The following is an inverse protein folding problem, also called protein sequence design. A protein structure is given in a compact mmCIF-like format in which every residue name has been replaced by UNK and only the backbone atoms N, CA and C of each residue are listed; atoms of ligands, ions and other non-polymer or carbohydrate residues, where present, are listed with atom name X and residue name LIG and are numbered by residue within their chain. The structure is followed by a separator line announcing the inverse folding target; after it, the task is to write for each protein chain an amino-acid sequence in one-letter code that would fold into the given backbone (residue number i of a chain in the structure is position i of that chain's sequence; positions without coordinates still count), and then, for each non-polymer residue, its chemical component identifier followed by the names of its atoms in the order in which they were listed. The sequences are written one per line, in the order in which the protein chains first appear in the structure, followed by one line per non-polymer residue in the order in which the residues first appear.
data_IF_561238538990
#
_entry.id   IF_561238538990
#
_cell.length_a   1.000
_cell.length_b   1.000
_cell.length_c   1.000
_cell.angle_alpha   90.00
_cell.angle_beta   90.00
_cell.angle_gamma   90.00
#
_symmetry.space_group_name_H-M   'P 1'
#
loop_
_entity.id
_entity.type
_entity.pdbx_description
1 polymer ?
#
# COMPACT_ATOMS: atom_id res chain seq x y z
N UNK A 1 -28.72 -2.24 21.73
CA UNK A 1 -28.60 -2.58 19.97
C UNK A 1 -27.53 -2.81 19.45
N UNK A 2 -27.13 -3.51 18.52
CA UNK A 2 -25.46 -3.63 17.53
C UNK A 2 -25.08 -3.33 16.66
N UNK A 3 -24.07 -1.92 16.85
CA UNK A 3 -23.83 -1.24 16.22
C UNK A 3 -22.56 -1.68 15.32
N UNK A 4 -21.97 -0.99 14.17
CA UNK A 4 -20.36 -1.12 14.18
C UNK A 4 -19.78 0.25 14.10
N UNK A 5 -19.27 0.70 15.00
CA UNK A 5 -18.62 2.01 15.36
C UNK A 5 -16.76 1.75 14.85
N UNK A 6 -16.26 2.42 14.04
CA UNK A 6 -14.97 2.65 13.63
C UNK A 6 -14.28 1.05 13.03
N UNK A 7 -15.32 0.34 12.64
CA UNK A 7 -15.15 -0.73 12.05
C UNK A 7 -15.36 -1.91 12.87
N UNK A 8 -15.95 -1.50 13.86
CA UNK A 8 -15.38 -2.80 15.40
C UNK A 8 -17.59 -2.65 15.86
N UNK A 9 -17.71 -4.04 15.89
CA UNK A 9 -18.59 -4.22 16.84
C UNK A 9 -19.04 -3.91 17.83
N UNK A 10 -20.10 -3.13 18.37
CA UNK A 10 -20.23 -2.47 19.75
C UNK A 10 -21.49 -2.22 19.73
N UNK A 11 -21.76 -3.13 21.26
CA UNK A 11 -23.44 -2.87 21.87
C UNK A 11 -23.58 -1.68 22.66
N UNK A 12 -24.87 -1.14 22.32
CA UNK A 12 -24.90 -0.06 23.41
C UNK A 12 -26.50 0.33 23.44
N UNK A 13 -27.07 0.89 24.38
CA UNK A 13 -28.45 1.03 24.73
C UNK A 13 -28.56 3.04 24.64
N UNK A 14 -27.56 3.34 24.21
CA UNK A 14 -27.69 4.73 22.80
C UNK A 14 -28.94 4.80 22.11
N UNK A 15 -29.96 6.16 21.72
CA UNK A 15 -30.77 5.72 20.96
C UNK A 15 -30.49 7.00 19.67
N UNK A 16 -29.79 7.86 19.92
CA UNK A 16 -29.43 8.84 19.39
C UNK A 16 -27.86 9.08 19.05
N UNK A 17 -27.14 9.94 18.45
CA UNK A 17 -25.75 10.01 17.93
C UNK A 17 -25.07 10.94 19.06
N UNK A 18 -25.92 11.65 20.06
CA UNK A 18 -24.87 12.38 20.94
C UNK A 18 -24.85 11.03 22.11
N UNK A 19 -25.73 10.45 22.54
CA UNK A 19 -25.84 9.55 23.92
C UNK A 19 -24.95 8.60 23.15
N UNK A 20 -24.73 8.08 21.95
CA UNK A 20 -23.59 7.16 21.66
C UNK A 20 -21.94 8.00 21.94
N UNK A 21 -21.62 9.05 21.16
CA UNK A 21 -20.81 9.77 21.44
C UNK A 21 -20.42 9.81 23.21
N UNK A 22 -21.04 10.05 23.81
CA UNK A 22 -20.92 10.47 25.41
C UNK A 22 -20.86 9.11 25.79
N UNK A 23 -21.25 7.98 25.72
CA UNK A 23 -21.11 6.81 26.36
C UNK A 23 -19.71 5.75 25.64
N UNK A 24 -19.08 6.73 24.02
CA UNK A 24 -17.92 5.88 23.61
C UNK A 24 -17.00 6.83 24.80
N UNK A 25 -17.02 8.26 24.74
CA UNK A 25 -16.31 9.41 25.40
C UNK A 25 -14.59 9.59 23.99
N UNK A 26 -15.38 9.82 22.83
CA UNK A 26 -14.42 9.58 21.90
C UNK A 26 -14.73 10.69 21.15
N UNK A 27 -13.81 11.51 21.42
CA UNK A 27 -14.39 13.26 20.53
C UNK A 27 -13.99 13.06 19.44
N UNK A 28 -14.95 13.93 18.71
CA UNK A 28 -14.98 13.35 17.09
C UNK A 28 -15.70 14.76 16.84
N UNK A 29 -14.67 15.46 15.54
CA UNK A 29 -14.91 16.35 14.59
C UNK A 29 -16.04 16.36 13.55
N UNK A 30 -15.87 14.89 13.13
CA UNK A 30 -16.57 14.41 11.70
C UNK A 30 -17.31 13.65 12.14
N UNK A 31 -18.59 13.17 11.92
CA UNK A 31 -19.32 12.08 12.04
C UNK A 31 -20.03 11.55 11.28
N UNK A 32 -20.27 10.73 10.81
CA UNK A 32 -20.42 9.75 9.52
C UNK A 32 -21.63 8.45 9.72
N UNK A 33 -22.62 8.52 9.33
CA UNK A 33 -23.49 7.56 9.68
C UNK A 33 -24.15 7.45 8.22
N UNK A 34 -23.93 5.50 7.92
CA UNK A 34 -24.18 4.65 6.91
C UNK A 34 -23.71 5.47 6.08
N UNK A 35 -22.01 6.00 5.85
CA UNK A 35 -21.25 6.80 4.87
C UNK A 35 -21.87 8.19 4.61
N UNK A 36 -22.85 8.50 5.14
CA UNK A 36 -23.23 9.73 4.37
C UNK A 36 -22.42 11.14 6.60
N UNK A 37 -22.00 11.93 5.91
CA UNK A 37 -21.75 13.11 7.11
C UNK A 37 -22.93 13.46 7.66
N UNK A 38 -22.70 13.47 8.85
CA UNK A 38 -23.76 14.08 9.62
C UNK A 38 -23.94 15.24 10.85
N UNK A 39 -24.43 16.43 11.17
CA UNK A 39 -23.92 16.82 11.78
C UNK A 39 -25.13 17.01 13.04
N UNK A 40 -26.13 16.43 12.46
CA UNK A 40 -27.20 16.49 13.36
C UNK A 40 -27.46 15.38 14.40
N UNK A 41 -28.11 15.13 15.91
CA UNK A 41 -28.08 14.23 16.73
C UNK A 41 -29.69 13.55 15.82
N UNK A 42 -28.81 12.81 15.29
CA UNK A 42 -30.28 11.67 14.74
C UNK A 42 -30.30 10.50 15.25
N UNK A 43 -31.18 9.78 14.91
CA UNK A 43 -31.66 8.37 15.63
C UNK A 43 -31.20 7.14 15.34
N UNK A 44 -29.96 6.28 16.09
CA UNK A 44 -29.32 5.06 15.68
C UNK A 44 -29.96 3.70 15.72
N UNK A 45 -30.08 3.17 14.94
CA UNK A 45 -30.18 2.00 14.28
C UNK A 45 -29.37 0.67 14.58
N UNK A 46 -30.86 -0.74 14.86
CA UNK A 46 -29.35 -1.70 14.91
C UNK A 46 -28.72 -1.90 13.41
N UNK A 47 -27.41 -2.45 13.29
CA UNK A 47 -26.53 -2.76 12.26
C UNK A 47 -26.46 -1.64 11.71
N UNK A 48 -26.49 -0.32 12.02
CA UNK A 48 -25.61 1.11 11.89
C UNK A 48 -24.60 1.04 11.72
N UNK A 49 -23.74 2.16 10.96
CA UNK A 49 -22.49 2.23 10.74
C UNK A 49 -22.11 3.46 10.95
N UNK A 50 -21.43 4.04 12.00
CA UNK A 50 -21.00 4.59 12.86
C UNK A 50 -19.52 4.95 12.45
N UNK A 51 -19.05 6.00 12.13
CA UNK A 51 -17.47 6.32 11.68
C UNK A 51 -17.29 7.96 12.40
N UNK A 52 -16.51 7.95 13.72
CA UNK A 52 -15.96 9.31 14.40
C UNK A 52 -14.67 9.22 14.33
N UNK A 53 -14.53 10.45 13.49
CA UNK A 53 -12.92 11.14 13.39
C UNK A 53 -12.74 12.50 13.90
N UNK A 54 -11.62 12.51 14.75
CA UNK A 54 -10.97 13.50 15.27
C UNK A 54 -10.06 14.40 13.97
N UNK A 55 -10.06 15.26 13.74
CA UNK A 55 -9.17 15.74 12.92
C UNK A 55 -7.67 15.63 13.35
N UNK A 56 -6.61 15.36 12.60
CA UNK A 56 -5.07 15.11 12.93
C UNK A 56 -4.55 14.05 13.80
N UNK A 57 -5.96 13.43 14.22
CA UNK A 57 -5.41 12.04 15.08
C UNK A 57 -5.17 11.21 14.17
N UNK A 58 -4.32 10.22 14.44
CA UNK A 58 -4.17 8.82 13.92
C UNK A 58 -4.73 8.20 14.56
N UNK A 59 -5.71 7.24 13.76
CA UNK A 59 -6.25 6.36 14.81
C UNK A 59 -5.38 4.85 15.16
N UNK A 60 -5.32 3.93 16.15
CA UNK A 60 -4.92 3.17 16.06
C UNK A 60 -4.76 1.79 15.31
N UNK A 61 -3.77 1.07 15.31
CA UNK A 61 -3.89 0.27 14.42
C UNK A 61 -4.68 -0.89 14.01
N UNK A 62 -5.48 -0.60 15.37
CA UNK A 62 -6.62 -1.99 15.11
C UNK A 62 -8.05 -1.24 14.48
N UNK A 63 -7.96 0.09 14.86
CA UNK A 63 -9.10 0.83 14.04
C UNK A 63 -8.78 1.26 12.48
N UNK A 64 -7.86 1.42 11.91
CA UNK A 64 -7.29 1.82 10.71
C UNK A 64 -7.55 0.41 10.14
N UNK A 65 -6.82 -0.46 10.61
CA UNK A 65 -7.16 -2.27 10.21
C UNK A 65 -8.52 -2.50 9.70
N UNK A 66 -9.89 -1.83 11.26
CA UNK A 66 -10.79 -2.54 11.16
C UNK A 66 -11.75 -1.49 9.85
N UNK A 67 -11.04 -0.46 9.98
CA UNK A 67 -11.69 0.83 8.72
C UNK A 67 -11.49 0.18 6.85
N UNK A 68 -10.27 -0.40 7.72
CA UNK A 68 -9.68 -1.46 6.00
C UNK A 68 -10.59 -2.08 5.24
N UNK A 69 -10.79 -2.78 6.38
CA UNK A 69 -11.45 -4.25 6.25
C UNK A 69 -12.58 -4.55 5.88
N UNK A 70 -13.61 -2.83 6.17
CA UNK A 70 -14.89 -2.51 5.90
C UNK A 70 -14.83 -2.38 4.21
N UNK A 71 -14.23 -2.49 3.67
CA UNK A 71 -13.63 -2.38 1.98
C UNK A 71 -13.24 -3.54 1.42
N UNK A 72 -12.72 -3.96 1.95
CA UNK A 72 -11.96 -5.61 1.66
C UNK A 72 -12.82 -6.64 2.26
N UNK A 73 -13.02 -7.83 1.70
CA UNK A 73 -13.91 -8.87 2.14
C UNK A 73 -12.61 -9.02 3.46
N UNK A 74 -12.61 -9.90 4.52
CA UNK A 74 -12.25 -10.25 5.81
C UNK A 74 -10.92 -10.79 5.53
N UNK A 75 -11.31 -12.03 4.53
CA UNK A 75 -9.99 -12.82 3.72
C UNK A 75 -8.67 -12.43 3.04
N UNK A 76 -9.84 -11.24 2.38
CA UNK A 76 -8.29 -10.33 1.65
C UNK A 76 -7.96 -10.11 2.20
N UNK A 77 -8.65 -9.06 3.34
CA UNK A 77 -7.51 -8.39 3.64
C UNK A 77 -6.29 -8.76 4.69
N UNK A 78 -6.59 -10.03 5.21
CA UNK A 78 -5.67 -11.02 6.19
C UNK A 78 -4.35 -11.21 5.35
N UNK A 79 -4.75 -11.74 3.99
CA UNK A 79 -3.60 -12.16 3.00
C UNK A 79 -3.13 -11.13 2.63
N UNK A 80 -3.03 -10.00 2.50
CA UNK A 80 -2.77 -8.88 2.32
C UNK A 80 -1.88 -8.05 3.25
N UNK A 81 -2.26 -7.86 4.54
CA UNK A 81 -1.65 -7.55 5.70
C UNK A 81 -0.48 -8.56 5.99
N UNK A 82 -0.56 -9.54 5.26
CA UNK A 82 0.47 -10.95 5.49
C UNK A 82 1.79 -11.23 4.21
N UNK A 83 1.40 -10.08 3.74
CA UNK A 83 1.80 -10.12 2.62
C UNK A 83 3.21 -9.20 2.54
N UNK A 84 4.48 -9.91 2.02
CA UNK A 84 5.60 -9.71 1.72
C UNK A 84 6.41 -8.85 0.33
N UNK A 85 6.34 -8.23 -0.31
CA UNK A 85 6.22 -7.56 -1.43
C UNK A 85 7.64 -6.88 -1.47
N UNK A 86 8.49 -7.22 -2.59
CA UNK A 86 9.80 -6.42 -3.07
C UNK A 86 9.79 -5.70 -4.00
N UNK A 87 10.30 -4.56 -4.43
CA UNK A 87 10.06 -3.84 -5.36
C UNK A 87 11.67 -3.27 -5.93
N UNK A 88 11.77 -3.88 -7.03
CA UNK A 88 13.16 -3.37 -7.48
C UNK A 88 13.22 -2.56 -8.45
N UNK A 89 13.61 -1.86 -8.51
CA UNK A 89 13.99 0.03 -9.32
C UNK A 89 12.24 0.81 -8.78
N UNK A 90 12.39 2.11 -8.74
CA UNK A 90 11.40 2.80 -7.99
C UNK A 90 11.58 4.19 -8.94
N UNK A 91 11.81 4.19 -10.17
CA UNK A 91 11.61 4.93 -10.78
C UNK A 91 9.83 5.08 -11.43
N UNK A 92 9.40 5.02 -12.77
CA UNK A 92 7.68 6.05 -12.98
C UNK A 92 7.17 4.90 -12.92
N UNK A 93 7.12 3.43 -12.84
CA UNK A 93 6.61 1.96 -12.92
C UNK A 93 6.25 1.90 -10.88
N UNK A 94 7.50 1.81 -10.43
CA UNK A 94 7.83 0.95 -8.99
C UNK A 94 7.32 2.04 -8.45
N UNK A 95 7.89 3.47 -8.21
CA UNK A 95 7.21 4.59 -6.86
C UNK A 95 5.58 4.10 -6.83
N UNK A 96 5.08 4.34 -8.17
CA UNK A 96 3.48 4.26 -8.08
C UNK A 96 3.22 3.01 -7.64
N UNK A 97 3.52 1.38 -8.09
CA UNK A 97 3.30 0.47 -7.29
C UNK A 97 3.71 0.55 -5.69
N UNK A 98 4.95 0.89 -5.31
CA UNK A 98 5.02 1.16 -3.98
C UNK A 98 3.88 2.13 -3.18
N UNK A 99 3.57 2.82 -3.87
CA UNK A 99 2.37 4.00 -3.26
C UNK A 99 1.31 2.96 -3.13
N UNK A 100 0.74 2.62 -4.34
CA UNK A 100 -0.80 1.69 -4.42
C UNK A 100 -0.63 0.63 -3.32
N UNK A 101 0.42 -0.64 -3.09
CA UNK A 101 0.59 -1.55 -2.31
C UNK A 101 0.52 -0.79 -0.74
N UNK A 102 0.76 0.43 -0.62
CA UNK A 102 1.25 0.66 0.88
C UNK A 102 -0.47 0.99 1.04
N UNK A 103 -1.21 1.74 -0.20
CA UNK A 103 -2.78 2.13 0.12
C UNK A 103 -4.01 0.92 0.22
N UNK A 104 -3.22 -0.34 -0.41
CA UNK A 104 -3.86 -1.37 -0.29
C UNK A 104 -3.71 -1.93 1.33
N UNK A 105 -2.23 -1.99 1.88
CA UNK A 105 -2.32 -2.16 3.17
C UNK A 105 -1.40 -3.76 3.79
N UNK A 106 -0.48 -3.81 1.96
CA UNK A 106 0.28 -4.55 2.11
C UNK A 106 1.68 -4.12 3.19
N UNK A 107 1.39 -5.40 4.05
CA UNK A 107 2.03 -5.93 4.93
C UNK A 107 3.44 -5.65 5.38
N UNK A 108 4.35 -6.03 4.36
CA UNK A 108 5.84 -5.72 4.04
C UNK A 108 6.36 -5.34 3.14
N UNK A 109 6.88 -4.32 2.82
CA UNK A 109 7.73 -3.79 1.65
C UNK A 109 8.76 -3.68 1.45
N UNK A 110 9.54 -4.13 0.81
CA UNK A 110 11.26 -3.98 0.63
C UNK A 110 11.29 -3.07 -0.77
N UNK A 111 12.39 -2.10 -0.36
CA UNK A 111 12.46 -0.87 -1.68
C UNK A 111 13.67 -0.94 -2.37
N UNK A 112 13.88 -1.13 -3.07
CA UNK A 112 15.39 -1.60 -3.75
C UNK A 112 15.54 -0.30 -4.85
N UNK A 113 16.50 0.83 -4.88
CA UNK A 113 16.75 1.36 -6.12
C UNK A 113 18.25 1.98 -5.29
N UNK A 114 18.83 2.02 -6.25
CA UNK A 114 20.40 3.03 -6.06
C UNK A 114 20.29 5.06 -6.09
N UNK A 115 19.31 5.20 -7.49
CA UNK A 115 19.39 6.60 -7.76
C UNK A 115 18.65 7.43 -6.12
N UNK A 116 19.02 8.61 -6.04
CA UNK A 116 18.64 9.58 -5.97
C UNK A 116 17.52 10.63 -6.80
N UNK A 117 16.60 11.02 -5.71
CA UNK A 117 15.47 11.56 -6.25
C UNK A 117 15.91 13.08 -7.13
N UNK A 118 15.67 13.26 -8.48
CA UNK A 118 15.75 14.34 -9.39
C UNK A 118 14.64 15.41 -10.14
N UNK A 119 15.07 16.73 -10.39
CA UNK A 119 13.69 17.48 -10.74
C UNK A 119 13.27 16.70 -11.87
N UNK A 120 13.90 16.15 -12.72
CA UNK A 120 13.07 15.13 -14.30
C UNK A 120 12.50 14.48 -13.65
N UNK A 121 12.58 13.60 -12.89
CA UNK A 121 11.46 12.74 -12.20
C UNK A 121 10.00 13.25 -11.57
N UNK A 122 10.09 14.47 -11.25
CA UNK A 122 8.55 14.56 -10.52
C UNK A 122 7.64 15.00 -11.37
N UNK A 123 7.62 14.44 -12.78
CA UNK A 123 6.68 14.84 -14.18
C UNK A 123 6.19 13.14 -14.32
N UNK A 124 6.21 12.15 -13.74
CA UNK A 124 5.88 10.34 -13.53
C UNK A 124 6.19 9.80 -12.15
N UNK A 125 7.25 10.25 -11.67
CA UNK A 125 7.44 9.29 -10.53
C UNK A 125 6.77 9.85 -9.26
N UNK A 126 6.39 9.05 -8.00
CA UNK A 126 5.64 9.47 -7.03
C UNK A 126 6.32 10.09 -5.80
N UNK A 127 7.48 11.38 -6.70
CA UNK A 127 8.06 11.74 -5.41
C UNK A 127 7.53 13.48 -5.49
N UNK A 128 7.72 14.42 -4.19
CA UNK A 128 7.59 15.48 -4.00
C UNK A 128 9.01 16.92 -4.63
N UNK A 129 8.72 17.91 -4.22
CA UNK A 129 9.80 18.79 -4.60
C UNK A 129 10.57 18.56 -3.37
N UNK A 130 10.19 18.55 -2.07
CA UNK A 130 11.17 18.23 -0.70
C UNK A 130 11.39 16.87 -0.91
N UNK A 131 11.51 15.77 -1.66
CA UNK A 131 12.39 14.69 -1.72
C UNK A 131 13.27 15.38 -2.56
N UNK A 132 13.90 16.22 -3.41
CA UNK A 132 14.96 16.47 -4.39
C UNK A 132 16.32 16.53 -3.48
N UNK A 133 16.75 15.22 -4.01
CA UNK A 133 18.73 14.85 -3.69
C UNK A 133 18.44 13.52 -2.54
N UNK A 134 17.17 13.16 -1.92
CA UNK A 134 17.26 12.46 -1.52
C UNK A 134 17.40 10.97 -1.86
N UNK A 135 17.61 10.04 -1.28
CA UNK A 135 17.47 8.44 -1.92
C UNK A 135 16.42 8.14 -2.14
N UNK A 136 16.00 7.14 -3.45
CA UNK A 136 14.11 7.27 -3.86
C UNK A 136 13.83 6.34 -2.47
N UNK A 137 14.40 5.54 -2.24
CA UNK A 137 14.75 4.49 -0.96
C UNK A 137 13.64 5.01 -0.02
N UNK A 138 14.55 6.09 0.59
CA UNK A 138 14.31 6.77 1.63
C UNK A 138 12.91 7.71 1.30
N UNK A 139 13.03 8.66 0.41
CA UNK A 139 11.67 9.24 -0.15
C UNK A 139 10.11 8.47 -0.11
N UNK A 140 10.07 7.30 -0.65
CA UNK A 140 9.22 6.55 -0.27
C UNK A 140 8.93 5.92 0.77
N UNK A 141 9.90 5.67 1.26
CA UNK A 141 9.00 5.17 2.77
C UNK A 141 8.71 6.73 3.52
N UNK A 142 9.41 7.41 3.54
CA UNK A 142 8.30 8.58 4.04
C UNK A 142 7.43 8.83 4.11
N UNK A 143 6.70 8.86 2.14
CA UNK A 143 5.70 8.77 1.90
C UNK A 143 4.80 7.88 2.36
N UNK A 144 4.99 6.47 2.22
CA UNK A 144 4.40 5.05 3.13
C UNK A 144 4.18 5.32 4.35
N UNK A 145 5.24 6.01 5.13
CA UNK A 145 4.81 6.06 6.62
C UNK A 145 3.84 7.15 6.92
N UNK A 146 3.51 8.49 6.07
CA UNK A 146 2.44 9.09 5.95
C UNK A 146 1.06 8.60 5.48
N UNK A 147 1.62 6.94 4.72
CA UNK A 147 -0.43 6.85 3.92
C UNK A 147 -0.56 5.61 5.37
N UNK A 148 0.29 4.84 5.44
CA UNK A 148 0.02 4.16 6.57
C UNK A 148 1.04 3.29 7.28
N UNK A 149 1.21 4.06 8.81
CA UNK A 149 2.75 3.99 9.53
C UNK A 149 2.29 2.82 10.50
N UNK A 150 1.96 1.53 10.18
CA UNK A 150 1.81 0.37 10.29
C UNK A 150 2.73 -0.77 9.61
N UNK A 151 2.49 -0.24 8.30
CA UNK A 151 3.55 -1.44 7.22
C UNK A 151 5.24 -1.03 7.86
N UNK A 152 5.55 -2.59 7.23
CA UNK A 152 7.37 -2.29 7.88
C UNK A 152 7.61 -2.16 6.40
N UNK A 153 8.12 -0.86 6.52
CA UNK A 153 8.84 -1.06 5.09
C UNK A 153 10.57 -0.84 5.69
N UNK A 154 11.43 -1.66 4.47
CA UNK A 154 12.56 -2.21 4.29
C UNK A 154 13.42 -1.28 3.11
N UNK A 155 14.62 -0.88 3.25
CA UNK A 155 14.74 -0.38 2.61
C UNK A 155 16.36 -0.56 2.06
N UNK A 156 16.70 -0.56 0.64
CA UNK A 156 18.93 -0.49 0.36
C UNK A 156 18.39 -0.18 -0.45
N UNK A 157 19.67 1.04 -0.91
CA UNK A 157 20.16 1.67 -1.57
C UNK A 157 21.34 1.03 -2.21
N UNK A 158 21.20 0.28 -3.15
CA UNK A 158 21.77 -0.53 -3.89
C UNK A 158 21.19 -0.51 -5.55
N UNK A 159 22.70 -0.90 -6.21
CA UNK A 159 22.23 -1.26 -7.55
C UNK A 159 22.45 -2.92 -7.90
N UNK A 160 21.25 -3.42 -8.20
CA UNK A 160 20.91 -4.86 -8.29
C UNK A 160 22.09 -5.49 -9.42
N UNK A 161 22.72 -6.52 -9.13
CA UNK A 161 23.98 -7.63 -9.54
C UNK A 161 23.04 -8.71 -9.82
N UNK A 162 24.34 -9.08 -10.47
CA UNK A 162 23.53 -11.27 -10.76
C UNK A 162 24.39 -11.70 -9.46
N UNK A 163 25.33 -10.61 -8.73
CA UNK A 163 25.45 -11.19 -7.58
C UNK A 163 25.04 -11.03 -6.74
N UNK A 164 24.40 -10.33 -5.79
CA UNK A 164 23.54 -9.60 -4.97
C UNK A 164 22.02 -9.86 -5.01
N UNK A 165 21.29 -9.91 -6.61
CA UNK A 165 19.80 -10.03 -6.50
C UNK A 165 19.15 -11.40 -5.79
N UNK A 166 19.73 -12.75 -5.98
CA UNK A 166 19.30 -13.92 -4.95
C UNK A 166 19.86 -13.04 -3.61
N UNK A 167 20.22 -12.92 -2.54
CA UNK A 167 20.37 -12.78 -1.33
C UNK A 167 19.66 -11.42 -1.16
N UNK A 168 19.36 -10.68 -2.33
CA UNK A 168 18.58 -9.21 -1.86
C UNK A 168 16.87 -9.73 -1.48
N UNK A 169 16.52 -10.52 -2.27
CA UNK A 169 15.06 -11.12 -2.64
C UNK A 169 14.59 -12.29 -2.14
N UNK A 170 15.39 -13.41 -1.98
CA UNK A 170 15.42 -14.72 -1.30
C UNK A 170 13.97 -14.59 -0.16
N UNK A 171 13.75 -13.44 1.05
CA UNK A 171 12.81 -13.77 2.00
C UNK A 171 11.54 -13.41 0.90
N UNK A 172 11.18 -12.90 -0.08
CA UNK A 172 9.60 -11.93 -0.57
C UNK A 172 9.18 -12.57 -1.91
N UNK A 173 8.10 -13.86 -1.07
CA UNK A 173 7.80 -14.34 -2.17
C UNK A 173 6.83 -14.02 -3.30
N UNK A 174 6.86 -12.41 -3.68
CA UNK A 174 6.66 -11.68 -4.57
C UNK A 174 7.49 -10.53 -4.90
N UNK A 175 7.96 -10.44 -5.88
CA UNK A 175 9.10 -9.51 -6.43
C UNK A 175 8.40 -8.43 -7.67
N UNK A 176 8.14 -7.55 -7.27
CA UNK A 176 7.93 -6.50 -8.80
C UNK A 176 9.37 -6.09 -9.29
N UNK A 177 9.44 -6.50 -9.90
CA UNK A 177 10.61 -5.60 -11.67
C UNK A 177 9.92 -4.28 -12.28
N UNK A 178 10.64 -3.49 -11.79
CA UNK A 178 10.71 -2.09 -12.46
C UNK A 178 11.29 -1.50 -12.84
N UNK A 179 12.49 -2.18 -13.27
CA UNK A 179 13.82 -0.96 -14.26
C UNK A 179 13.58 -0.59 -15.64
N UNK A 180 13.68 0.36 -15.92
CA UNK A 180 13.89 0.42 -17.19
C UNK A 180 14.99 0.28 -18.23
N UNK A 181 15.75 -0.27 -17.77
CA UNK A 181 17.18 -0.90 -18.06
C UNK A 181 16.76 -2.24 -18.96
N UNK A 182 16.65 -2.66 -19.81
CA UNK A 182 16.63 -3.85 -20.37
C UNK A 182 17.64 -5.27 -19.47
N UNK A 183 19.00 -4.79 -19.56
CA UNK A 183 19.92 -5.65 -18.82
C UNK A 183 19.68 -5.46 -17.76
N UNK A 184 19.65 -4.75 -16.65
CA UNK A 184 19.26 -5.21 -15.44
C UNK A 184 17.92 -5.88 -14.78
N UNK A 185 17.08 -5.55 -15.47
CA UNK A 185 15.72 -6.60 -16.09
C UNK A 185 16.01 -8.01 -16.10
N UNK A 186 16.81 -8.02 -16.99
CA UNK A 186 17.08 -9.57 -17.46
C UNK A 186 18.12 -10.24 -16.50
N UNK A 187 19.33 -9.45 -15.89
CA UNK A 187 20.00 -9.90 -14.59
C UNK A 187 18.96 -10.22 -13.81
N UNK A 188 18.00 -9.48 -13.50
CA UNK A 188 17.18 -9.69 -11.94
C UNK A 188 15.82 -10.86 -12.06
N UNK A 189 15.78 -10.60 -13.74
CA UNK A 189 14.84 -12.03 -14.12
C UNK A 189 15.05 -13.31 -13.81
N UNK A 190 16.41 -13.29 -14.60
CA UNK A 190 17.24 -14.79 -14.88
C UNK A 190 17.45 -15.33 -13.71
N UNK A 191 18.71 -14.50 -12.67
CA UNK A 191 18.62 -14.97 -11.24
C UNK A 191 17.78 -15.25 -10.40
N UNK A 192 16.39 -14.64 -10.31
CA UNK A 192 15.15 -15.22 -9.85
C UNK A 192 14.58 -15.89 -10.12
N UNK A 193 14.69 -16.38 -11.76
CA UNK A 193 14.15 -17.78 -11.78
C UNK A 193 15.07 -19.08 -11.62
N UNK A 194 16.55 -18.55 -11.71
CA UNK A 194 17.31 -19.69 -11.39
C UNK A 194 17.28 -20.08 -10.11
N UNK A 195 17.13 -19.13 -9.09
CA UNK A 195 17.71 -19.24 -8.04
C UNK A 195 16.72 -19.35 -6.38
N UNK A 196 15.48 -18.67 -7.67
CA UNK A 196 14.69 -18.44 -6.27
C UNK A 196 13.27 -18.89 -7.35
N UNK A 197 13.08 -20.08 -7.57
CA UNK A 197 12.27 -20.59 -8.49
C UNK A 197 10.76 -20.87 -8.11
N UNK A 198 10.61 -20.45 -6.56
CA UNK A 198 9.08 -20.29 -6.03
C UNK A 198 8.77 -18.58 -5.59
N UNK A 199 9.54 -17.61 -6.07
CA UNK A 199 8.91 -16.13 -6.11
C UNK A 199 8.27 -16.18 -7.04
N UNK A 200 7.46 -15.31 -7.13
CA UNK A 200 6.33 -14.87 -8.09
C UNK A 200 7.20 -13.77 -8.65
N UNK A 201 7.13 -13.45 -9.91
CA UNK A 201 8.14 -11.84 -9.96
C UNK A 201 6.58 -11.57 -10.94
N UNK A 202 6.60 -10.15 -10.93
CA UNK A 202 5.70 -9.30 -11.94
C UNK A 202 6.59 -8.35 -12.55
N UNK A 203 6.75 -8.47 -14.01
CA UNK A 203 7.61 -7.48 -14.68
C UNK A 203 6.76 -6.81 -15.40
N UNK A 204 7.06 -5.32 -15.81
CA UNK A 204 6.61 -4.13 -16.72
C UNK A 204 6.95 -4.90 -18.14
N UNK A 205 6.76 -5.12 -19.49
CA UNK A 205 7.28 -5.76 -20.61
C UNK A 205 8.11 -4.40 -20.99
N UNK A 206 8.07 -3.55 -20.91
CA UNK A 206 8.91 -2.08 -20.99
C UNK A 206 7.85 -1.19 -21.54
N UNK A 207 8.64 -0.21 -22.78
CA UNK A 207 7.52 1.03 -23.10
C UNK A 207 6.46 0.71 -23.79
N UNK A 208 5.59 0.91 -23.96
CA UNK A 208 4.16 0.86 -24.96
C UNK A 208 4.64 1.68 -26.04
N UNK A 209 5.41 2.51 -26.33
CA UNK A 209 5.49 2.82 -27.80
C UNK A 209 4.36 4.00 -27.80
N UNK A 210 4.22 4.43 -29.31
CA UNK A 210 2.87 5.23 -29.44
C UNK A 210 1.60 4.28 -30.21
N UNK A 211 1.59 3.19 -29.22
CA UNK A 211 0.88 1.92 -29.18
C UNK A 211 -0.57 2.27 -28.29
N UNK A 212 -2.12 1.89 -28.53
CA UNK A 212 -3.21 1.89 -27.83
C UNK A 212 -2.47 1.66 -25.99
N UNK A 213 -2.81 2.06 -25.19
CA UNK A 213 -2.77 1.90 -23.58
C UNK A 213 -3.44 0.65 -23.38
N UNK A 214 -4.61 0.51 -24.11
CA UNK A 214 -5.81 0.07 -24.34
C UNK A 214 -5.33 -1.92 -24.41
N UNK A 215 -4.10 -2.09 -25.29
CA UNK A 215 -3.46 -2.93 -25.75
C UNK A 215 -2.26 -3.49 -24.60
N UNK A 216 -2.26 -2.83 -23.39
CA UNK A 216 -1.69 -3.38 -22.18
C UNK A 216 -2.02 -4.78 -21.87
N UNK A 217 -1.69 -6.11 -21.25
CA UNK A 217 -1.78 -6.92 -20.74
C UNK A 217 -1.23 -7.66 -20.11
N UNK A 218 -2.15 -8.01 -18.84
CA UNK A 218 -1.03 -8.91 -17.76
C UNK A 218 -1.74 -10.65 -18.25
N UNK A 219 -0.01 -11.10 -18.49
CA UNK A 219 -0.03 -12.30 -18.83
C UNK A 219 0.69 -13.10 -18.21
N UNK A 220 0.37 -14.79 -17.75
CA UNK A 220 1.69 -15.40 -17.03
C UNK A 220 2.32 -16.09 -18.38
N UNK A 221 4.08 -15.50 -18.28
CA UNK A 221 4.68 -16.14 -19.17
C UNK A 221 5.26 -17.60 -18.70
N UNK A 222 5.24 -18.02 -17.59
CA UNK A 222 6.23 -19.05 -17.10
C UNK A 222 5.17 -19.44 -15.66
N UNK A 223 5.37 -20.32 -14.40
CA UNK A 223 5.17 -20.69 -13.84
C UNK A 223 5.35 -19.43 -13.00
N UNK A 224 6.14 -18.57 -12.51
CA UNK A 224 6.19 -17.62 -11.64
C UNK A 224 6.32 -16.58 -12.31
N UNK A 225 6.17 -16.29 -13.93
CA UNK A 225 6.49 -15.70 -14.27
C UNK A 225 5.26 -14.31 -14.98
N UNK A 226 4.72 -13.27 -14.44
CA UNK A 226 4.16 -12.41 -15.10
C UNK A 226 4.42 -11.03 -15.45
#
# INVERSE_FOLDING_TARGET
MKLIVNGKPYTTNASKLLDLKEELQIPSDVTILNGFQVSENLDIKEGDLVTLIQKGKMPSQDELESMMCARHTPNVHHKVKEAKVAIAGLGGLGSNIAILLARTGVGTLFLVDFDVVEPSNLNRQSYYISHLGLPKTEALKQQIEQINPFIKVKTKQIRVTEENAHSLFEEYPIVCEAFDNPISKAILVNTLLEQSPQTKLVCGSGMAGYGSSNTIQTARKMKHLY
#
